data_IF_181561823063
#
_entry.id   IF_181561823063
#
_cell.length_a   1.000
_cell.length_b   1.000
_cell.length_c   1.000
_cell.angle_alpha   90.00
_cell.angle_beta   90.00
_cell.angle_gamma   90.00
#
_symmetry.space_group_name_H-M   'P 1'
#
loop_
_entity.id
_entity.type
_entity.pdbx_description
1 polymer ?
#
# COMPACT_ATOMS: atom_id res chain seq x y z
N UNK A 1 12.25 -4.86 -15.86
CA UNK A 1 12.04 -4.66 -14.89
C UNK A 1 10.37 -5.33 -13.86
N UNK A 2 10.09 -6.49 -13.85
CA UNK A 2 8.90 -5.98 -13.41
C UNK A 2 8.50 -6.02 -11.76
N UNK A 3 7.38 -5.44 -10.93
CA UNK A 3 7.36 -4.97 -10.15
C UNK A 3 5.74 -5.15 -9.70
N UNK A 4 5.88 -6.07 -8.87
CA UNK A 4 4.39 -6.27 -7.85
C UNK A 4 4.13 -5.68 -6.92
N UNK A 5 3.37 -4.90 -6.22
CA UNK A 5 3.01 -4.61 -4.96
C UNK A 5 1.86 -5.00 -4.52
N UNK A 6 1.45 -5.94 -3.68
CA UNK A 6 0.23 -6.88 -3.07
C UNK A 6 0.05 -6.22 -1.64
N UNK A 7 -0.62 -5.52 -1.56
CA UNK A 7 -0.94 -5.05 0.03
C UNK A 7 -2.50 -4.68 0.24
N UNK A 8 -2.53 -4.19 1.52
CA UNK A 8 -3.95 -4.22 1.82
C UNK A 8 -4.55 -2.79 1.65
N UNK A 9 -5.87 -2.44 1.51
CA UNK A 9 -5.71 -1.24 1.46
C UNK A 9 -5.49 -0.47 2.90
N UNK A 10 -5.09 1.08 2.82
CA UNK A 10 -4.52 2.31 3.60
C UNK A 10 -3.72 1.43 3.98
N UNK A 11 -2.72 0.83 3.53
CA UNK A 11 -0.84 0.44 3.96
C UNK A 11 -0.13 1.38 3.21
N UNK A 12 -0.84 2.49 2.65
CA UNK A 12 0.60 3.34 2.40
C UNK A 12 0.97 2.86 0.90
N UNK A 13 0.42 2.22 -0.04
CA UNK A 13 0.56 1.34 -0.68
C UNK A 13 0.80 2.06 -2.10
N UNK A 14 0.10 3.26 -2.28
CA UNK A 14 -0.21 4.30 -3.64
C UNK A 14 1.51 4.72 -3.02
N UNK A 15 1.25 5.49 -2.34
CA UNK A 15 2.61 6.11 -1.92
C UNK A 15 3.96 5.09 -2.12
N UNK A 16 4.17 3.92 -1.88
CA UNK A 16 5.18 3.48 -2.44
C UNK A 16 5.07 2.88 -3.56
N UNK A 17 4.09 2.45 -4.30
CA UNK A 17 3.51 2.84 -6.01
C UNK A 17 4.42 3.61 -6.71
N UNK A 18 3.55 5.04 -5.64
CA UNK A 18 4.75 5.88 -7.01
C UNK A 18 6.37 6.50 -6.87
N UNK A 19 6.22 6.03 -5.03
CA UNK A 19 8.19 6.01 -5.35
C UNK A 19 8.99 4.78 -6.04
N UNK A 20 8.19 3.72 -6.35
CA UNK A 20 9.04 2.95 -7.06
C UNK A 20 8.73 3.59 -8.54
N UNK A 21 7.70 3.50 -9.08
CA UNK A 21 7.10 4.37 -10.30
C UNK A 21 7.88 5.45 -10.78
N UNK A 22 8.59 6.39 -9.95
CA UNK A 22 9.22 7.57 -10.31
C UNK A 22 10.34 7.07 -10.31
N UNK A 23 11.47 6.62 -9.39
CA UNK A 23 12.74 6.51 -8.99
C UNK A 23 12.94 5.49 -10.10
N UNK A 24 12.16 4.47 -10.28
CA UNK A 24 12.72 3.69 -11.86
C UNK A 24 12.12 4.00 -12.92
N UNK A 25 11.48 5.01 -13.56
CA UNK A 25 10.71 5.59 -14.28
C UNK A 25 10.03 4.75 -15.01
N UNK A 26 9.84 3.80 -14.45
CA UNK A 26 8.71 2.76 -14.83
C UNK A 26 7.31 2.69 -15.23
N UNK A 27 6.94 2.34 -16.13
CA UNK A 27 5.26 2.49 -16.32
C UNK A 27 4.41 2.19 -15.08
N UNK A 28 3.87 2.85 -14.83
CA UNK A 28 2.57 2.24 -13.61
C UNK A 28 1.19 1.68 -14.00
N UNK A 29 0.73 0.46 -13.40
CA UNK A 29 -0.53 0.14 -13.10
C UNK A 29 -1.27 0.27 -11.76
N UNK A 30 -2.06 0.85 -11.75
CA UNK A 30 -2.22 1.31 -10.79
C UNK A 30 -3.86 0.49 -10.36
N UNK A 31 -3.97 -0.86 -9.31
CA UNK A 31 -5.22 -1.44 -8.98
C UNK A 31 -6.07 -1.76 -10.53
N UNK A 32 -5.48 -2.74 -11.10
CA UNK A 32 -6.33 -3.11 -12.51
C UNK A 32 -7.39 -3.47 -12.31
N UNK A 33 -8.00 -4.14 -11.79
CA UNK A 33 -9.22 -5.27 -11.00
C UNK A 33 -10.19 -3.84 -10.50
N UNK A 34 -10.19 -2.65 -10.06
CA UNK A 34 -10.29 -2.72 -9.49
C UNK A 34 -11.67 -1.41 -10.34
N UNK A 35 -12.71 -1.58 -10.09
CA UNK A 35 -14.10 -1.03 -11.27
C UNK A 35 -13.99 0.51 -11.25
N UNK A 36 -13.74 0.88 -10.04
CA UNK A 36 -13.73 2.41 -10.13
C UNK A 36 -12.61 3.12 -10.73
N UNK A 37 -11.74 2.74 -11.33
CA UNK A 37 -10.21 2.96 -12.47
C UNK A 37 -11.31 2.40 -13.69
N UNK A 38 -10.84 3.93 -14.73
CA UNK A 38 -11.71 3.57 -16.17
C UNK A 38 -10.30 2.71 -16.90
N UNK A 39 -9.09 2.52 -16.75
CA UNK A 39 -8.19 1.87 -17.29
C UNK A 39 -8.37 0.15 -16.96
N UNK A 40 -9.03 -0.59 -17.42
CA UNK A 40 -9.32 -2.28 -17.03
C UNK A 40 -8.35 -2.58 -18.08
N UNK A 41 -7.35 -3.47 -17.42
CA UNK A 41 -6.16 -4.52 -17.92
C UNK A 41 -6.67 -5.53 -17.51
N UNK A 42 -6.97 -6.83 -18.54
CA UNK A 42 -6.98 -8.17 -18.47
C UNK A 42 -5.35 -8.58 -18.13
N UNK A 43 -5.44 -9.69 -17.49
CA UNK A 43 -3.88 -10.37 -16.25
C UNK A 43 -3.13 -10.85 -17.56
N UNK A 44 -3.74 -10.74 -18.73
CA UNK A 44 -2.43 -11.07 -19.91
C UNK A 44 -2.11 -10.14 -20.47
N UNK A 45 -2.43 -9.19 -20.30
CA UNK A 45 -2.01 -8.06 -20.94
C UNK A 45 -1.06 -7.05 -19.90
N UNK A 46 -1.11 -7.01 -18.90
CA UNK A 46 -0.46 -6.95 -17.90
C UNK A 46 0.90 -7.97 -17.84
N UNK A 47 0.53 -9.28 -17.65
CA UNK A 47 1.92 -10.08 -17.87
C UNK A 47 3.07 -9.95 -18.79
N UNK A 48 2.22 -9.52 -20.32
CA UNK A 48 3.21 -9.36 -21.75
C UNK A 48 3.74 -7.55 -21.14
N UNK A 49 3.49 -6.97 -20.71
CA UNK A 49 4.02 -6.06 -20.27
C UNK A 49 5.44 -5.86 -19.57
N UNK A 50 6.73 -5.19 -20.25
CA UNK A 50 7.64 -4.98 -19.57
C UNK A 50 7.77 -3.70 -19.05
N UNK A 51 9.29 -3.18 -17.73
CA UNK A 51 9.36 -2.31 -17.14
C UNK A 51 7.88 -1.33 -16.51
N UNK A 52 7.17 -2.25 -16.05
CA UNK A 52 6.48 -1.59 -15.36
C UNK A 52 6.58 -2.03 -13.79
N UNK A 53 5.50 -1.29 -13.01
CA UNK A 53 5.22 -1.55 -11.11
C UNK A 53 3.74 -1.65 -11.43
N UNK A 54 2.89 -2.68 -10.72
CA UNK A 54 1.45 -2.75 -10.65
C UNK A 54 1.24 -2.76 -9.37
N UNK A 55 0.12 -2.23 -8.51
CA UNK A 55 0.12 -2.29 -7.34
C UNK A 55 -1.80 -2.99 -7.44
N UNK A 56 -1.52 -4.26 -6.77
CA UNK A 56 -2.66 -4.98 -6.64
C UNK A 56 -3.39 -4.90 -4.93
N UNK A 57 -4.70 -5.10 -5.05
CA UNK A 57 -4.86 -5.09 -3.44
C UNK A 57 -5.66 -6.60 -3.41
N UNK A 58 -6.07 -6.24 -1.91
CA UNK A 58 -5.67 -8.13 -1.27
C UNK A 58 -7.20 -8.57 -2.14
N UNK A 59 -8.29 -7.83 -2.57
CA UNK A 59 -9.79 -8.14 -3.10
C UNK A 59 -9.12 -9.39 -4.41
N UNK A 60 -8.16 -9.61 -4.66
CA UNK A 60 -7.09 -10.32 -6.00
C UNK A 60 -6.74 -11.27 -5.17
N UNK A 61 -7.37 -12.47 -4.06
CA UNK A 61 -6.42 -13.33 -3.68
C UNK A 61 -6.14 -14.55 -4.45
N UNK A 62 -6.61 -14.67 -5.62
CA UNK A 62 -6.02 -15.94 -6.23
C UNK A 62 -5.07 -15.03 -6.97
N UNK A 63 -4.50 -14.18 -7.17
CA UNK A 63 -3.63 -13.38 -7.52
C UNK A 63 -2.54 -13.31 -6.88
N UNK A 64 -1.86 -13.54 -5.38
CA UNK A 64 -1.25 -13.28 -4.94
C UNK A 64 0.03 -14.08 -5.23
N UNK A 65 -0.52 -15.66 -4.97
CA UNK A 65 -0.14 -16.33 -5.39
C UNK A 65 1.10 -17.11 -6.66
N UNK A 66 0.36 -15.93 -7.35
CA UNK A 66 1.05 -16.53 -8.82
C UNK A 66 1.75 -15.32 -9.05
N UNK A 67 1.82 -14.25 -8.43
CA UNK A 67 2.85 -13.42 -8.46
C UNK A 67 4.30 -13.29 -8.74
N UNK A 68 5.15 -14.43 -8.10
CA UNK A 68 6.23 -14.58 -7.77
C UNK A 68 6.52 -15.23 -9.08
N UNK A 69 5.66 -15.94 -10.18
CA UNK A 69 6.27 -17.09 -11.26
C UNK A 69 5.56 -15.89 -12.33
N UNK A 70 5.01 -14.53 -12.01
CA UNK A 70 5.19 -13.25 -13.18
C UNK A 70 6.45 -12.34 -13.44
N UNK A 71 6.43 -11.69 -12.08
CA UNK A 71 6.99 -10.65 -11.46
C UNK A 71 8.52 -11.06 -11.39
N UNK A 72 9.74 -10.43 -11.74
CA UNK A 72 10.59 -9.92 -11.19
C UNK A 72 10.73 -9.88 -9.41
N UNK A 73 10.05 -9.08 -8.79
CA UNK A 73 9.81 -8.74 -7.85
C UNK A 73 8.61 -8.31 -7.09
N UNK A 74 8.55 -8.94 -5.87
CA UNK A 74 6.84 -9.01 -5.34
C UNK A 74 7.60 -8.04 -4.02
N UNK A 75 6.61 -7.60 -3.78
CA UNK A 75 6.57 -6.87 -2.59
C UNK A 75 5.28 -7.12 -1.88
N UNK A 76 4.95 -7.48 -0.98
CA UNK A 76 3.74 -7.65 0.00
C UNK A 76 4.04 -7.07 1.41
N UNK A 77 3.23 -5.72 1.25
CA UNK A 77 3.06 -4.88 2.28
C UNK A 77 1.56 -4.81 3.38
N UNK A 78 2.10 -4.75 4.38
CA UNK A 78 0.44 -4.93 5.52
C UNK A 78 0.61 -3.50 6.14
N UNK A 79 0.03 -3.45 7.19
CA UNK A 79 0.01 -2.61 7.83
C UNK A 79 -0.68 -3.03 9.20
N UNK A 80 0.77 -2.97 10.62
CA UNK A 80 0.97 -3.77 11.91
C UNK A 80 -0.35 -3.07 12.56
N UNK A 81 -0.80 -1.76 12.69
CA UNK A 81 -1.62 -1.39 13.51
C UNK A 81 -3.41 -1.70 12.56
N UNK A 82 -3.50 -2.74 12.73
CA UNK A 82 -5.48 -2.89 12.18
C UNK A 82 -6.26 -1.80 12.53
N UNK A 83 -6.33 -1.03 13.83
CA UNK A 83 -7.23 -0.70 14.55
C UNK A 83 -6.86 0.85 13.70
N UNK A 84 -6.21 1.44 13.42
CA UNK A 84 -5.73 2.37 12.67
C UNK A 84 -6.35 2.35 11.52
N UNK A 85 -5.89 1.37 10.63
CA UNK A 85 -5.92 0.71 9.15
C UNK A 85 -7.67 0.90 9.20
N UNK A 86 -8.50 -0.08 10.06
CA UNK A 86 -9.72 0.60 9.81
C UNK A 86 -10.60 1.45 10.09
N UNK A 87 -9.94 2.54 10.48
CA UNK A 87 -10.79 3.96 11.11
C UNK A 87 -10.16 4.45 9.61
N UNK A 88 -9.03 4.41 9.33
CA UNK A 88 -8.53 5.27 8.15
C UNK A 88 -9.84 4.73 6.82
N UNK A 89 -9.72 3.18 6.45
CA UNK A 89 -10.47 2.58 5.56
C UNK A 89 -11.99 3.34 5.79
N UNK A 90 -12.49 2.97 7.07
CA UNK A 90 -14.30 3.22 7.09
C UNK A 90 -14.00 5.11 6.86
N UNK A 91 -13.37 5.89 7.32
CA UNK A 91 -13.65 7.05 6.82
C UNK A 91 -13.05 7.41 5.13
N UNK A 92 -12.17 6.95 4.79
CA UNK A 92 -12.27 7.19 3.42
C UNK A 92 -13.13 7.06 2.35
N UNK A 93 -14.17 5.76 3.43
CA UNK A 93 -15.17 5.41 2.42
C UNK A 93 -16.38 6.20 2.70
N UNK A 94 -16.62 6.33 4.02
CA UNK A 94 -17.69 7.65 4.04
C UNK A 94 -17.38 8.91 3.99
N UNK A 95 -16.50 9.61 3.92
CA UNK A 95 -16.30 10.77 2.85
C UNK A 95 -16.01 10.82 1.42
N UNK A 96 -15.69 9.57 1.08
CA UNK A 96 -15.06 9.53 -0.71
C UNK A 96 -13.67 10.17 -0.78
N UNK A 97 -12.94 10.09 0.46
CA UNK A 97 -11.56 10.81 0.32
C UNK A 97 -10.63 9.54 0.54
N UNK A 98 -9.61 9.14 -0.37
CA UNK A 98 -9.04 8.27 -0.61
C UNK A 98 -8.13 8.72 -0.17
N UNK A 99 -7.57 9.76 -1.02
CA UNK A 99 -5.69 9.83 -0.81
C UNK A 99 -5.25 11.77 0.30
N UNK A 100 -6.62 12.15 0.87
CA UNK A 100 -5.98 12.43 1.65
C UNK A 100 -5.67 12.38 3.26
N UNK A 101 -5.36 12.97 3.87
CA UNK A 101 -4.93 13.36 5.49
C UNK A 101 -5.81 13.46 6.18
N UNK A 102 -6.76 13.35 7.14
CA UNK A 102 -7.90 13.10 7.51
C UNK A 102 -7.42 13.97 9.54
N UNK A 103 -7.69 14.71 9.75
CA UNK A 103 -7.99 15.15 11.35
C UNK A 103 -8.58 14.10 12.37
N UNK A 104 -8.34 13.35 13.37
CA UNK A 104 -8.98 12.43 13.92
C UNK A 104 -10.00 12.58 15.08
N UNK A 105 -9.72 14.44 15.35
CA UNK A 105 -10.59 14.82 16.14
C UNK A 105 -12.49 14.78 15.73
N UNK A 106 -12.38 14.69 14.47
CA UNK A 106 -13.44 14.43 13.37
C UNK A 106 -14.43 13.15 13.14
N UNK A 107 -12.86 11.95 13.83
CA UNK A 107 -13.85 10.62 13.57
C UNK A 107 -14.98 10.07 14.92
N UNK A 108 -14.80 10.62 15.60
CA UNK A 108 -15.46 10.02 17.04
C UNK A 108 -17.30 9.91 17.04
N UNK A 109 -17.63 11.29 16.37
CA UNK A 109 -18.95 10.99 15.72
C UNK A 109 -19.41 10.17 14.43
N UNK A 110 -18.49 9.71 13.84
CA UNK A 110 -19.27 8.85 12.79
C UNK A 110 -18.93 7.72 12.72
N UNK A 111 -18.61 6.99 13.87
CA UNK A 111 -18.43 5.39 13.85
C UNK A 111 -19.46 4.65 14.81
N UNK A 112 -19.81 3.81 13.85
CA UNK A 112 -20.85 2.46 14.86
C UNK A 112 -19.19 1.62 15.53
N UNK A 113 -18.93 1.71 16.84
CA UNK A 113 -18.04 0.70 17.23
C UNK A 113 -17.87 -0.82 16.91
N UNK A 114 -18.94 -1.49 16.26
CA UNK A 114 -19.03 -2.41 16.12
C UNK A 114 -18.60 -2.04 14.58
N UNK A 115 -18.65 -1.84 13.79
CA UNK A 115 -18.35 -1.19 12.17
C UNK A 115 -16.85 -1.41 11.66
N UNK A 116 -16.41 -0.93 13.09
CA UNK A 116 -14.77 -0.54 13.20
C UNK A 116 -14.44 -2.25 13.15
N UNK A 117 -14.92 -2.39 14.60
CA UNK A 117 -14.68 -4.19 14.92
C UNK A 117 -14.39 -4.94 14.15
N UNK A 118 -16.02 -4.81 13.28
CA UNK A 118 -15.55 -5.85 11.80
C UNK A 118 -14.59 -5.78 11.07
N UNK A 119 -14.59 -4.79 10.64
CA UNK A 119 -13.12 -4.41 9.37
C UNK A 119 -12.14 -4.47 10.21
N UNK A 120 -11.53 -3.93 11.37
CA UNK A 120 -10.13 -4.63 11.91
C UNK A 120 -9.99 -5.97 11.83
N UNK A 121 -11.31 -6.75 12.10
CA UNK A 121 -11.04 -8.02 12.33
C UNK A 121 -11.03 -8.71 11.17
N UNK A 122 -11.24 -8.24 10.01
CA UNK A 122 -11.12 -8.52 8.52
C UNK A 122 -9.88 -8.37 8.19
N UNK A 123 -9.51 -6.95 8.53
CA UNK A 123 -7.67 -6.46 8.48
C UNK A 123 -7.14 -7.62 9.05
N UNK A 124 -6.58 -7.91 10.37
CA UNK A 124 -6.23 -8.86 10.83
C UNK A 124 -6.08 -10.11 10.17
N UNK A 125 -7.05 -10.74 9.74
CA UNK A 125 -7.01 -12.29 8.64
C UNK A 125 -6.22 -11.53 7.62
N UNK A 126 -6.41 -10.67 6.61
CA UNK A 126 -6.16 -10.34 5.39
C UNK A 126 -4.81 -10.24 5.42
N UNK A 127 -3.79 -9.52 6.81
CA UNK A 127 -2.49 -9.43 7.20
C UNK A 127 -1.83 -10.69 7.52
N UNK A 128 -2.78 -11.62 7.71
CA UNK A 128 -1.90 -12.90 7.98
C UNK A 128 -2.28 -13.68 6.66
N UNK A 129 -3.45 -13.82 5.93
CA UNK A 129 -3.02 -14.28 4.76
C UNK A 129 -1.73 -13.54 3.84
N UNK A 130 -1.70 -12.09 4.03
CA UNK A 130 -0.37 -11.22 3.05
C UNK A 130 0.83 -11.78 3.58
N UNK A 131 1.10 -11.89 5.56
CA UNK A 131 1.92 -12.40 6.03
C UNK A 131 2.77 -13.85 5.67
N UNK A 132 1.49 -15.03 5.46
CA UNK A 132 1.65 -16.51 4.58
C UNK A 132 2.49 -16.24 3.18
N UNK A 133 2.45 -15.22 2.57
CA UNK A 133 2.89 -15.49 1.56
C UNK A 133 4.26 -15.59 0.72
N UNK A 134 4.94 -16.28 0.50
CA UNK A 134 6.62 -16.30 -0.01
C UNK A 134 6.96 -15.09 -0.70
N UNK A 135 8.24 -14.48 -0.46
CA UNK A 135 8.60 -12.91 -1.02
C UNK A 135 8.68 -12.00 0.27
N UNK A 136 9.19 -10.32 0.00
CA UNK A 136 9.46 -9.67 0.28
C UNK A 136 8.31 -9.15 0.89
N UNK A 137 8.69 -9.03 2.36
CA UNK A 137 7.61 -8.61 3.13
C UNK A 137 8.15 -7.40 4.04
N UNK A 138 6.92 -6.23 4.09
CA UNK A 138 7.17 -4.94 4.65
C UNK A 138 6.07 -4.18 5.53
N UNK A 139 5.95 -3.87 6.48
CA UNK A 139 4.67 -3.55 6.96
C UNK A 139 5.08 -1.38 6.79
N UNK A 140 3.83 -0.91 6.64
CA UNK A 140 3.54 0.59 6.34
C UNK A 140 4.19 1.11 8.22
N UNK A 141 4.83 1.09 9.04
CA UNK A 141 5.27 1.35 10.23
C UNK A 141 6.55 1.20 10.06
N UNK A 142 7.60 0.11 9.33
CA UNK A 142 8.69 0.50 8.90
C UNK A 142 9.13 1.31 7.82
N UNK A 143 8.00 1.28 6.76
CA UNK A 143 8.69 2.32 5.69
C UNK A 143 8.28 3.98 6.54
N UNK A 144 6.66 3.93 7.14
CA UNK A 144 6.18 5.57 7.07
C UNK A 144 6.87 6.18 9.02
N UNK A 145 7.26 5.27 9.68
CA UNK A 145 7.82 5.47 11.12
C UNK A 145 8.87 5.21 11.45
N UNK A 146 9.77 4.11 10.92
CA UNK A 146 10.95 3.75 11.21
C UNK A 146 11.58 3.82 10.39
N UNK A 147 11.46 4.35 9.14
CA UNK A 147 12.41 4.70 8.23
C UNK A 147 13.13 3.81 7.43
N UNK A 148 13.66 2.85 8.09
CA UNK A 148 14.07 1.38 7.88
C UNK A 148 13.53 0.53 6.67
N UNK A 149 12.38 0.55 6.95
CA UNK A 149 11.95 0.43 5.54
C UNK A 149 11.86 0.26 3.97
N UNK A 150 12.23 2.13 3.82
CA UNK A 150 12.49 2.27 2.70
C UNK A 150 14.16 1.87 2.15
N UNK A 151 14.95 1.73 2.89
CA UNK A 151 15.94 1.35 2.46
C UNK A 151 16.50 -0.04 2.40
N UNK A 152 15.23 -0.87 2.96
CA UNK A 152 14.86 -2.56 2.92
C UNK A 152 14.43 -2.31 1.31
N UNK A 153 13.11 -2.08 0.89
CA UNK A 153 12.74 -2.14 -0.29
C UNK A 153 13.94 -1.03 -1.75
N UNK A 154 14.65 -0.26 -1.66
CA UNK A 154 15.89 0.18 -2.16
C UNK A 154 16.97 -1.42 -2.95
N UNK A 155 17.11 -1.88 -1.52
CA UNK A 155 17.72 -2.72 -1.33
C UNK A 155 17.16 -3.75 -2.41
N UNK A 156 16.04 -4.24 -1.84
CA UNK A 156 15.13 -5.54 -2.45
C UNK A 156 15.34 -5.01 -4.20
N UNK A 157 15.01 -4.07 -4.91
CA UNK A 157 15.12 -3.45 -6.02
C UNK A 157 16.00 -2.78 -6.56
N UNK A 158 17.03 -2.97 -6.24
CA UNK A 158 18.20 -1.96 -6.58
C UNK A 158 17.80 -0.44 -6.93
N UNK A 159 17.15 0.33 -5.95
CA UNK A 159 17.46 1.65 -5.48
C UNK A 159 18.26 2.60 -5.58
N UNK A 160 19.52 3.61 -5.79
CA UNK A 160 20.30 4.11 -5.84
C UNK A 160 19.54 5.19 -4.67
N UNK A 161 20.25 5.61 -3.67
CA UNK A 161 20.13 6.42 -2.20
C UNK A 161 19.63 8.11 -2.87
N UNK A 162 20.20 8.28 -4.09
CA UNK A 162 20.16 9.84 -4.63
C UNK A 162 18.38 10.31 -4.77
N UNK A 163 17.09 8.99 -4.51
CA UNK A 163 15.96 9.43 -4.78
C UNK A 163 15.46 9.52 -3.44
N UNK A 164 16.24 9.12 -2.18
CA UNK A 164 15.40 8.67 -0.93
C UNK A 164 15.00 10.27 -0.29
N UNK A 165 15.97 11.03 -0.61
CA UNK A 165 15.27 12.34 0.48
C UNK A 165 14.32 13.17 -0.35
N UNK A 166 13.71 13.06 -1.50
CA UNK A 166 12.09 13.55 -2.06
C UNK A 166 11.33 13.05 -1.77
N UNK A 167 11.63 11.25 -1.70
CA UNK A 167 10.84 10.78 -0.84
C UNK A 167 10.26 10.77 0.17
N UNK A 168 11.06 11.24 1.41
CA UNK A 168 10.80 11.51 2.67
C UNK A 168 10.07 12.72 2.64
N UNK A 169 10.60 13.78 2.00
CA UNK A 169 9.90 15.31 2.17
C UNK A 169 8.45 14.80 1.12
N UNK A 170 8.05 13.96 0.26
CA UNK A 170 6.76 13.76 -0.33
C UNK A 170 6.01 13.68 1.13
N UNK A 171 6.76 12.35 1.35
CA UNK A 171 5.71 11.62 3.06
C UNK A 171 5.56 12.59 3.96
N UNK A 172 6.11 13.52 4.48
CA UNK A 172 6.07 14.70 5.10
C UNK A 172 5.16 15.60 5.28
N UNK A 173 4.64 15.84 3.86
CA UNK A 173 3.71 16.65 2.97
C UNK A 173 2.41 15.86 3.70
N UNK A 174 2.38 14.34 3.14
CA UNK A 174 0.95 13.76 3.83
C UNK A 174 0.99 13.62 5.43
N UNK A 175 2.13 13.55 6.13
CA UNK A 175 2.19 12.98 7.40
C UNK A 175 2.30 14.59 8.40
N UNK A 176 1.93 15.67 8.26
CA UNK A 176 1.95 16.74 8.92
C UNK A 176 0.83 16.40 9.79
N UNK A 177 0.03 15.79 10.00
CA UNK A 177 -1.32 15.81 10.90
C UNK A 177 -0.48 14.37 11.91
N UNK A 178 0.19 13.27 11.56
CA UNK A 178 0.46 11.96 12.31
C UNK A 178 1.52 12.48 13.98
N UNK A 179 2.80 13.51 13.38
CA UNK A 179 3.67 13.69 14.08
C UNK A 179 3.26 14.73 15.09
N UNK A 180 1.70 14.67 15.84
CA UNK A 180 0.94 15.17 16.98
C UNK A 180 0.44 14.16 17.66
N UNK A 181 0.07 12.74 17.31
CA UNK A 181 0.24 11.90 18.13
C UNK A 181 0.92 10.51 18.75
N UNK A 182 2.32 11.18 18.65
CA UNK A 182 3.42 10.44 19.55
C UNK A 182 4.07 11.23 20.38
N UNK A 183 2.59 11.84 21.29
CA UNK A 183 3.46 12.57 22.95
C UNK A 183 1.88 11.83 24.04
#
# INVERSE_FOLDING_TARGET
MRIAIYAQARSGSTALYNYIKDSLSLKGILEPYNPKFPERFTEEEIWKQDNIVVKFLLRDKNIAERLPSVFDKVIYLTRSNDLEGAESLVYATKKDIWHESYEYSTLKDLFLDKEIKDIRDKRAQHRQYIESQKGFQITYEEIFYKRVGIQKINDYINIEDSKYSDWLDLSKKYRKDYALRTI
#
